data_IF_898773496561
#
_entry.id   IF_898773496561
#
_cell.length_a   1.000
_cell.length_b   1.000
_cell.length_c   1.000
_cell.angle_alpha   90.00
_cell.angle_beta   90.00
_cell.angle_gamma   90.00
#
_symmetry.space_group_name_H-M   'P 1'
#
loop_
_entity.id
_entity.type
_entity.pdbx_description
1 polymer ?
#
# COMPACT_ATOMS: atom_id res chain seq x y z
N UNK A 1 -38.57 45.31 62.68
CA UNK A 1 -38.05 45.32 61.23
C UNK A 1 -36.79 45.47 61.15
N UNK A 2 -36.02 45.52 62.40
CA UNK A 2 -34.69 45.38 62.27
C UNK A 2 -34.32 43.72 62.14
N UNK A 3 -34.95 42.82 62.13
CA UNK A 3 -34.70 41.66 61.54
C UNK A 3 -34.72 41.03 60.34
N UNK A 4 -35.73 42.09 59.94
CA UNK A 4 -35.90 41.76 58.48
C UNK A 4 -34.81 42.45 57.69
N UNK A 5 -34.56 43.44 58.14
CA UNK A 5 -33.23 44.44 57.24
C UNK A 5 -32.09 43.40 57.58
N UNK A 6 -31.76 42.59 58.57
CA UNK A 6 -30.32 41.68 59.00
C UNK A 6 -30.36 40.82 57.97
N UNK A 7 -31.88 40.00 58.14
CA UNK A 7 -31.97 38.78 57.12
C UNK A 7 -31.90 38.62 55.59
N UNK A 8 -32.24 40.31 55.01
CA UNK A 8 -32.53 41.11 53.87
C UNK A 8 -30.72 41.20 53.37
N UNK A 9 -30.02 41.52 54.48
CA UNK A 9 -28.33 41.45 54.65
C UNK A 9 -27.38 40.37 54.01
N UNK A 10 -27.91 39.15 54.95
CA UNK A 10 -27.40 37.65 54.78
C UNK A 10 -28.19 37.12 53.51
N UNK A 11 -29.12 37.27 52.76
CA UNK A 11 -29.61 36.56 51.98
C UNK A 11 -28.91 37.46 50.40
N UNK A 12 -28.71 38.81 50.91
CA UNK A 12 -27.70 39.69 49.29
C UNK A 12 -26.55 39.52 49.50
N UNK A 13 -25.92 38.83 51.35
CA UNK A 13 -24.49 38.92 50.67
C UNK A 13 -24.32 36.90 50.04
N UNK A 14 -25.23 36.30 50.70
CA UNK A 14 -25.36 34.81 50.08
C UNK A 14 -24.92 34.58 48.21
N UNK A 15 -26.17 36.06 48.03
CA UNK A 15 -26.68 35.85 45.93
C UNK A 15 -25.73 36.39 45.78
N UNK A 16 -24.88 37.53 46.45
CA UNK A 16 -23.63 38.08 45.77
C UNK A 16 -22.32 36.84 45.31
N UNK A 17 -22.33 36.12 46.80
CA UNK A 17 -21.26 35.17 46.65
C UNK A 17 -21.61 34.01 45.89
N UNK A 18 -22.24 33.48 45.51
CA UNK A 18 -23.75 32.84 44.72
C UNK A 18 -23.23 33.12 43.23
N UNK A 19 -23.59 34.57 42.49
CA UNK A 19 -22.93 35.02 41.53
C UNK A 19 -21.35 35.16 41.15
N UNK A 20 -20.87 35.64 42.55
CA UNK A 20 -19.25 35.54 42.24
C UNK A 20 -19.03 33.87 41.63
N UNK A 21 -19.18 32.92 42.55
CA UNK A 21 -19.50 31.88 42.07
C UNK A 21 -19.23 31.15 41.04
N UNK A 22 -20.76 31.22 40.81
CA UNK A 22 -21.48 31.01 39.15
C UNK A 22 -20.63 31.52 38.52
N UNK A 23 -20.34 32.79 38.17
CA UNK A 23 -18.99 33.59 37.18
C UNK A 23 -17.96 33.08 37.26
N UNK A 24 -17.06 32.56 38.24
CA UNK A 24 -15.94 32.04 38.09
C UNK A 24 -16.15 30.42 37.18
N UNK A 25 -16.89 29.95 37.96
CA UNK A 25 -17.05 28.76 37.23
C UNK A 25 -17.37 28.77 35.65
N UNK A 26 -18.29 29.78 35.25
CA UNK A 26 -18.43 29.90 33.67
C UNK A 26 -17.18 30.14 32.98
N UNK A 27 -16.35 31.46 33.66
CA UNK A 27 -15.45 31.57 33.19
C UNK A 27 -14.30 30.34 32.67
N UNK A 28 -14.28 29.52 33.65
CA UNK A 28 -13.57 28.46 33.68
C UNK A 28 -13.95 26.92 32.62
N UNK A 29 -15.39 27.61 32.76
CA UNK A 29 -15.88 25.99 31.40
C UNK A 29 -15.44 26.96 30.14
N UNK A 30 -15.78 28.28 29.57
CA UNK A 30 -15.49 28.74 28.82
C UNK A 30 -13.94 28.56 28.58
N UNK A 31 -12.85 28.53 29.41
CA UNK A 31 -11.28 28.33 29.36
C UNK A 31 -11.50 26.73 28.64
N UNK A 32 -12.03 25.82 29.19
CA UNK A 32 -11.83 24.79 28.60
C UNK A 32 -12.58 24.18 27.27
N UNK A 33 -13.54 24.71 27.53
CA UNK A 33 -14.18 24.91 25.84
C UNK A 33 -13.00 25.05 24.66
N UNK A 34 -12.17 26.40 24.91
CA UNK A 34 -11.29 26.96 23.83
C UNK A 34 -10.35 25.91 23.46
N UNK A 35 -9.83 24.96 25.04
CA UNK A 35 -8.99 24.61 24.96
C UNK A 35 -9.33 23.12 24.12
N UNK A 36 -10.09 22.97 24.49
CA UNK A 36 -10.85 21.25 23.61
C UNK A 36 -11.32 22.27 22.08
N UNK A 37 -11.56 23.69 21.44
CA UNK A 37 -11.66 23.71 20.76
C UNK A 37 -10.48 23.78 19.94
N UNK A 38 -9.27 24.21 20.33
CA UNK A 38 -7.81 24.45 20.06
C UNK A 38 -7.47 22.90 19.54
N UNK A 39 -7.41 21.81 20.13
CA UNK A 39 -6.93 20.50 20.03
C UNK A 39 -7.96 19.85 19.08
N UNK A 40 -9.44 19.97 19.27
CA UNK A 40 -9.95 19.21 18.16
C UNK A 40 -9.54 19.99 16.62
N UNK A 41 -9.29 21.44 16.43
CA UNK A 41 -8.70 21.85 15.16
C UNK A 41 -7.64 21.26 15.19
N UNK A 42 -6.11 21.10 15.99
CA UNK A 42 -5.50 20.81 15.66
C UNK A 42 -5.68 19.14 15.14
N UNK A 43 -5.99 18.26 15.42
CA UNK A 43 -6.22 16.64 15.33
C UNK A 43 -7.16 16.86 13.85
N UNK A 44 -8.11 17.76 13.65
CA UNK A 44 -8.49 18.22 12.34
C UNK A 44 -7.91 18.34 11.12
N UNK A 45 -6.86 19.04 11.28
CA UNK A 45 -6.03 19.80 10.39
C UNK A 45 -4.78 18.97 9.95
N UNK A 46 -4.70 18.28 11.45
CA UNK A 46 -3.49 16.70 11.07
C UNK A 46 -3.91 16.21 10.42
N UNK A 47 -5.16 15.60 10.67
CA UNK A 47 -6.06 14.63 9.66
C UNK A 47 -6.21 14.60 8.11
N UNK A 48 -6.62 15.74 8.16
CA UNK A 48 -6.73 16.45 6.68
C UNK A 48 -5.02 16.16 5.62
N UNK A 49 -4.17 16.62 6.20
CA UNK A 49 -2.91 16.61 5.84
C UNK A 49 -2.26 15.14 5.71
N UNK A 50 -2.85 13.75 6.54
CA UNK A 50 -2.50 12.79 6.42
C UNK A 50 -3.54 12.60 4.89
N UNK A 51 -4.58 12.62 5.07
CA UNK A 51 -5.70 12.48 3.69
C UNK A 51 -5.28 12.85 2.30
N UNK A 52 -4.53 13.82 2.27
CA UNK A 52 -3.89 14.65 1.54
C UNK A 52 -2.57 13.82 1.12
N UNK A 53 -2.02 13.32 1.76
CA UNK A 53 -0.53 12.43 1.61
C UNK A 53 -1.30 11.30 0.87
N UNK A 54 -2.35 10.44 1.33
CA UNK A 54 -2.72 9.27 0.98
C UNK A 54 -3.73 9.19 0.21
N UNK A 55 -4.25 10.34 -0.78
CA UNK A 55 -4.59 10.44 -2.14
C UNK A 55 -4.24 10.89 -3.14
N UNK A 56 -2.78 11.25 -3.09
CA UNK A 56 -1.68 12.03 -3.95
C UNK A 56 -1.55 11.04 -5.33
N UNK A 57 -2.27 11.52 -6.55
CA UNK A 57 -2.27 10.65 -7.37
C UNK A 57 -1.19 10.56 -8.05
N UNK A 58 -0.19 11.25 -8.02
CA UNK A 58 1.31 10.55 -8.55
C UNK A 58 1.72 9.38 -8.01
N UNK A 59 0.92 8.94 -6.86
CA UNK A 59 1.80 7.83 -6.09
C UNK A 59 1.70 6.46 -7.11
N UNK A 60 0.93 6.27 -8.14
CA UNK A 60 0.20 5.45 -9.08
C UNK A 60 2.08 5.26 -9.72
N UNK A 61 2.16 6.09 -10.49
CA UNK A 61 3.62 6.41 -11.01
C UNK A 61 4.86 5.37 -10.66
N UNK A 62 4.78 5.74 -9.45
CA UNK A 62 6.25 5.14 -8.68
C UNK A 62 6.78 3.58 -8.56
N UNK A 63 7.58 3.22 -8.29
CA UNK A 63 7.74 1.65 -8.39
C UNK A 63 7.46 1.32 -6.76
N UNK A 64 6.97 0.17 -6.95
CA UNK A 64 6.72 -0.93 -5.66
C UNK A 64 7.15 -0.17 -4.26
N UNK A 65 8.79 0.02 -4.29
CA UNK A 65 9.47 0.39 -3.22
C UNK A 65 9.68 1.61 -3.24
N UNK A 66 9.11 2.67 -3.50
CA UNK A 66 8.95 3.66 -4.26
C UNK A 66 7.32 4.50 -3.09
N UNK A 67 6.41 3.27 -3.31
CA UNK A 67 5.20 3.23 -3.11
C UNK A 67 4.97 2.71 -1.81
N UNK A 68 6.29 1.86 -1.49
CA UNK A 68 5.90 1.29 0.09
C UNK A 68 6.49 2.12 1.10
N UNK A 69 8.00 3.21 0.41
CA UNK A 69 8.55 4.05 1.32
C UNK A 69 7.82 5.57 1.75
N UNK A 70 6.60 6.18 0.64
CA UNK A 70 5.65 6.82 1.08
C UNK A 70 4.77 6.36 1.93
N UNK A 71 4.00 5.11 1.66
CA UNK A 71 3.08 4.80 2.77
C UNK A 71 3.75 4.53 4.37
N UNK A 72 4.99 3.64 4.47
CA UNK A 72 5.77 3.88 5.56
C UNK A 72 6.00 5.59 6.35
N UNK A 73 5.90 6.09 5.43
CA UNK A 73 6.47 7.71 5.87
C UNK A 73 4.83 8.43 6.25
N UNK A 74 3.64 7.69 5.57
CA UNK A 74 2.66 8.51 6.09
C UNK A 74 2.08 7.37 7.66
N UNK A 75 2.64 6.03 7.20
CA UNK A 75 2.58 5.30 8.93
C UNK A 75 3.06 6.42 10.77
N UNK A 76 4.16 6.85 9.44
CA UNK A 76 5.24 7.88 10.70
C UNK A 76 4.26 9.22 11.17
N UNK A 77 3.46 10.04 10.23
CA UNK A 77 2.83 10.77 10.42
C UNK A 77 1.64 10.43 11.32
N UNK A 78 1.06 9.39 11.05
CA UNK A 78 0.16 8.92 11.47
C UNK A 78 -0.32 8.22 13.19
N UNK A 79 1.15 8.12 13.71
CA UNK A 79 1.75 7.84 14.82
C UNK A 79 1.34 9.24 15.84
N UNK A 80 1.98 10.31 15.07
CA UNK A 80 2.27 11.22 15.54
C UNK A 80 0.15 12.40 15.62
N UNK A 81 -0.66 11.58 15.17
CA UNK A 81 -1.96 11.43 15.79
C UNK A 81 -2.99 11.11 16.89
N UNK A 82 -2.04 10.42 17.38
CA UNK A 82 -2.62 9.23 18.47
C UNK A 82 -2.16 9.96 20.04
N UNK A 83 -0.91 11.12 19.96
CA UNK A 83 -1.19 11.82 21.05
C UNK A 83 -2.22 13.26 20.95
N UNK A 84 -2.40 13.49 19.78
CA UNK A 84 -3.62 14.57 19.57
C UNK A 84 -5.01 14.53 19.73
N UNK A 85 -5.40 12.82 19.34
CA UNK A 85 -6.43 12.32 19.82
C UNK A 85 -6.52 12.03 21.16
N UNK A 86 -5.20 11.68 21.78
CA UNK A 86 -5.26 11.87 23.71
C UNK A 86 -5.66 13.27 24.11
N UNK A 87 -5.35 14.20 23.57
CA UNK A 87 -5.37 15.39 23.81
C UNK A 87 -6.52 16.32 23.95
N UNK A 88 -7.59 15.58 22.97
CA UNK A 88 -8.70 15.61 22.63
C UNK A 88 -9.95 15.00 23.59
N UNK A 89 -9.65 13.99 23.56
CA UNK A 89 -9.89 13.15 24.47
C UNK A 89 -10.08 13.56 26.06
N UNK A 90 -8.93 14.20 26.80
CA UNK A 90 -8.07 14.52 28.11
C UNK A 90 -9.35 16.20 28.04
N UNK A 91 -9.22 16.65 27.18
CA UNK A 91 -9.88 18.41 27.12
C UNK A 91 -11.53 17.61 27.07
N UNK A 92 -11.82 16.88 25.99
CA UNK A 92 -13.26 16.44 26.64
C UNK A 92 -14.29 15.87 28.02
N UNK A 93 -13.29 15.03 28.41
CA UNK A 93 -13.19 14.74 29.56
C UNK A 93 -13.15 15.78 31.13
N UNK A 94 -12.64 16.58 30.48
CA UNK A 94 -12.39 17.84 31.44
C UNK A 94 -13.77 18.92 31.46
N UNK A 95 -14.58 18.86 30.19
CA UNK A 95 -15.58 19.51 30.19
C UNK A 95 -16.48 19.73 31.64
N UNK A 96 -17.06 20.85 32.24
CA UNK A 96 -17.84 21.08 32.96
C UNK A 96 -19.03 20.89 32.80
N UNK A 97 -19.75 19.62 32.16
CA UNK A 97 -20.91 19.90 31.47
C UNK A 97 -21.19 18.58 31.84
N UNK A 98 -22.77 18.58 31.91
CA UNK A 98 -23.56 17.58 32.61
C UNK A 98 -23.62 16.12 31.30
N UNK A 99 -23.57 15.30 31.58
CA UNK A 99 -22.60 13.83 30.94
C UNK A 99 -24.08 13.63 30.12
N UNK A 100 -25.45 14.15 30.55
CA UNK A 100 -26.77 13.94 29.97
C UNK A 100 -26.26 14.68 28.58
N UNK A 101 -26.20 15.98 28.51
CA UNK A 101 -25.61 16.81 27.26
C UNK A 101 -24.81 16.63 26.64
N UNK A 102 -23.35 16.18 27.08
CA UNK A 102 -21.99 15.86 26.50
C UNK A 102 -22.54 15.58 24.79
N UNK A 103 -23.17 14.20 24.70
CA UNK A 103 -23.54 13.27 23.34
C UNK A 103 -24.54 13.88 22.48
N UNK A 104 -25.24 15.56 23.31
CA UNK A 104 -25.80 15.90 22.42
C UNK A 104 -25.40 17.21 21.44
N UNK A 105 -23.57 17.58 22.08
CA UNK A 105 -23.07 18.76 22.00
C UNK A 105 -22.55 18.46 20.18
N UNK A 106 -22.64 19.43 19.53
CA UNK A 106 -22.03 19.33 17.93
C UNK A 106 -20.91 19.19 18.00
N UNK A 107 -19.89 19.84 18.88
CA UNK A 107 -18.76 19.77 19.34
C UNK A 107 -17.93 18.48 19.72
N UNK A 108 -18.90 17.61 20.59
CA UNK A 108 -18.25 16.32 21.03
C UNK A 108 -18.55 15.10 19.91
N UNK A 109 -19.49 15.59 19.08
CA UNK A 109 -20.01 14.69 18.16
C UNK A 109 -18.96 14.45 17.00
N UNK A 110 -18.35 16.07 16.71
CA UNK A 110 -17.01 15.77 15.74
C UNK A 110 -16.02 15.09 15.98
N UNK A 111 -15.71 15.16 17.29
CA UNK A 111 -14.55 14.81 17.94
C UNK A 111 -14.66 13.18 17.79
N UNK A 112 -15.67 13.37 18.03
CA UNK A 112 -16.27 11.33 18.33
C UNK A 112 -15.40 11.15 16.82
N UNK A 113 -16.58 11.11 15.37
CA UNK A 113 -16.28 11.38 14.65
C UNK A 113 -14.83 11.72 13.62
N UNK A 114 -14.15 12.66 14.47
CA UNK A 114 -12.82 12.52 13.96
C UNK A 114 -11.93 11.01 14.33
N UNK A 115 -11.79 10.96 15.89
CA UNK A 115 -11.43 9.96 16.40
C UNK A 115 -11.53 9.00 15.74
N UNK A 116 -12.66 8.39 15.07
CA UNK A 116 -12.76 7.21 14.52
C UNK A 116 -12.71 7.30 13.01
N UNK A 117 -12.21 8.55 12.23
CA UNK A 117 -11.81 8.57 11.24
C UNK A 117 -10.36 8.48 11.08
N UNK A 118 -9.52 9.23 12.34
CA UNK A 118 -8.47 8.29 12.67
C UNK A 118 -8.11 7.19 12.77
N UNK A 119 -8.81 6.44 13.75
CA UNK A 119 -8.74 4.70 13.89
C UNK A 119 -8.61 4.45 12.50
N UNK A 120 -9.69 4.20 11.82
CA UNK A 120 -10.41 4.10 9.88
C UNK A 120 -9.20 4.15 9.27
N UNK A 121 -8.29 5.21 9.24
CA UNK A 121 -7.14 5.88 8.05
C UNK A 121 -6.20 5.09 8.70
N UNK A 122 -5.81 5.01 10.16
CA UNK A 122 -4.37 4.16 10.63
C UNK A 122 -4.39 2.37 10.12
N UNK A 123 -6.00 2.19 10.68
CA UNK A 123 -5.97 0.36 10.06
C UNK A 123 -6.02 0.76 8.91
N UNK A 124 -6.05 1.44 7.78
CA UNK A 124 -5.96 0.67 6.65
C UNK A 124 -4.33 1.89 5.80
N UNK A 125 -3.65 2.57 6.43
CA UNK A 125 -2.66 2.52 6.21
C UNK A 125 -1.74 1.52 6.73
N UNK A 126 -2.06 1.13 8.06
CA UNK A 126 -1.02 -0.28 8.04
C UNK A 126 -1.45 -1.50 7.12
N UNK A 127 -2.60 -1.96 6.73
CA UNK A 127 -3.41 -2.95 6.07
C UNK A 127 -2.07 -2.27 4.31
N UNK A 128 -2.53 -2.00 3.98
CA UNK A 128 -1.95 -1.10 2.95
C UNK A 128 -0.22 -1.33 2.66
N UNK A 129 0.41 -0.87 4.09
CA UNK A 129 1.92 -0.92 3.89
C UNK A 129 2.19 -2.54 4.15
N UNK A 130 1.19 -3.75 4.60
CA UNK A 130 1.42 -4.70 4.51
C UNK A 130 1.48 -5.21 3.54
N UNK A 131 0.45 -4.88 3.10
CA UNK A 131 -0.12 -5.55 1.53
C UNK A 131 1.01 -5.05 0.47
N UNK A 132 1.40 -4.06 0.88
CA UNK A 132 2.92 -3.31 -0.10
C UNK A 132 4.02 -4.16 0.22
N UNK A 133 4.44 -4.54 1.49
CA UNK A 133 6.02 -4.98 1.74
C UNK A 133 5.75 -6.26 1.24
N UNK A 134 4.49 -7.51 1.45
CA UNK A 134 4.44 -8.54 0.86
C UNK A 134 4.96 -8.57 -0.40
N UNK A 135 4.10 -7.47 -1.29
CA UNK A 135 4.58 -7.08 -2.48
C UNK A 135 5.91 -7.01 -3.48
N UNK A 136 6.40 -6.11 -2.36
CA UNK A 136 8.00 -5.88 -2.65
C UNK A 136 9.11 -7.20 -2.46
N UNK A 137 8.81 -7.81 -1.32
CA UNK A 137 8.89 -8.82 -1.02
C UNK A 137 8.99 -10.19 -2.16
N UNK A 138 7.75 -10.28 -2.61
CA UNK A 138 7.31 -11.39 -3.44
C UNK A 138 8.22 -11.13 -5.07
N UNK A 139 8.30 -9.90 -5.40
CA UNK A 139 8.45 -9.31 -6.32
C UNK A 139 10.39 -9.36 -6.10
N UNK A 140 10.76 -9.25 -5.49
CA UNK A 140 12.41 -9.29 -5.16
C UNK A 140 12.60 -10.76 -5.27
N UNK A 141 11.75 -11.77 -5.00
CA UNK A 141 11.74 -13.06 -4.89
C UNK A 141 11.82 -13.73 -6.24
N UNK A 142 10.40 -13.51 -6.73
CA UNK A 142 10.62 -13.55 -8.17
C UNK A 142 11.58 -12.92 -9.32
N UNK A 143 12.18 -12.07 -8.97
CA UNK A 143 13.79 -11.36 -9.75
C UNK A 143 14.80 -12.39 -9.55
N UNK A 144 15.00 -12.93 -8.40
CA UNK A 144 16.01 -13.81 -7.74
C UNK A 144 15.68 -15.13 -8.32
N UNK A 145 14.57 -15.48 -8.69
CA UNK A 145 14.35 -17.14 -9.05
C UNK A 145 13.79 -16.47 -10.82
N UNK A 146 13.68 -16.03 -11.34
CA UNK A 146 13.97 -15.54 -12.53
C UNK A 146 14.95 -15.59 -12.98
N UNK A 147 16.19 -14.88 -12.16
CA UNK A 147 17.26 -14.99 -13.35
C UNK A 147 18.66 -16.16 -12.82
N UNK A 148 17.85 -16.92 -11.53
CA UNK A 148 18.40 -18.36 -11.29
C UNK A 148 18.11 -19.49 -12.73
N UNK A 149 16.87 -19.01 -12.72
CA UNK A 149 16.00 -19.94 -14.14
C UNK A 149 16.76 -19.93 -15.29
N UNK A 150 17.00 -18.39 -15.32
CA UNK A 150 17.55 -18.13 -16.81
C UNK A 150 19.13 -18.74 -17.12
N UNK A 151 19.63 -18.53 -15.95
CA UNK A 151 21.00 -18.97 -15.61
C UNK A 151 21.59 -20.68 -15.63
N UNK A 152 20.31 -20.95 -15.34
CA UNK A 152 20.07 -22.83 -15.65
C UNK A 152 20.10 -23.28 -17.37
N UNK A 153 19.13 -22.26 -18.06
CA UNK A 153 18.67 -22.21 -18.82
C UNK A 153 19.97 -22.05 -19.78
N UNK A 154 21.19 -20.74 -19.70
CA UNK A 154 22.09 -20.65 -20.39
C UNK A 154 22.92 -21.98 -20.21
N UNK A 155 23.13 -22.29 -19.14
CA UNK A 155 24.05 -23.22 -18.59
C UNK A 155 23.40 -24.50 -19.66
N UNK A 156 22.59 -25.34 -19.57
CA UNK A 156 21.58 -26.02 -20.54
C UNK A 156 22.04 -26.09 -22.02
N UNK A 157 21.73 -24.68 -22.59
CA UNK A 157 22.31 -24.32 -23.65
C UNK A 157 23.78 -24.29 -23.95
N UNK A 158 24.74 -24.12 -23.08
CA UNK A 158 26.32 -23.85 -23.20
C UNK A 158 26.67 -25.39 -23.03
N UNK A 159 25.97 -26.27 -22.49
CA UNK A 159 26.33 -27.42 -22.36
C UNK A 159 25.93 -28.37 -23.74
N UNK A 160 24.91 -27.91 -24.10
CA UNK A 160 24.40 -28.45 -25.92
C UNK A 160 25.31 -27.97 -26.41
N UNK A 161 25.73 -26.85 -26.65
CA UNK A 161 26.60 -26.39 -27.90
C UNK A 161 28.54 -27.20 -27.30
N UNK A 162 28.29 -27.19 -26.29
CA UNK A 162 30.16 -27.84 -26.24
C UNK A 162 30.59 -29.11 -26.58
N UNK A 163 29.40 -30.20 -26.57
CA UNK A 163 29.27 -31.35 -27.41
C UNK A 163 29.84 -31.24 -28.92
N UNK A 164 30.89 -31.41 -29.17
CA UNK A 164 31.18 -31.29 -30.74
C UNK A 164 30.87 -32.88 -30.89
N UNK A 165 30.12 -33.19 -31.95
CA UNK A 165 29.97 -34.38 -32.46
C UNK A 165 31.30 -35.01 -33.06
N UNK A 166 32.70 -35.44 -32.67
CA UNK A 166 33.77 -35.77 -32.73
C UNK A 166 33.48 -37.26 -33.17
N UNK A 167 32.67 -37.93 -32.86
CA UNK A 167 32.69 -39.46 -32.81
C UNK A 167 32.25 -40.06 -34.17
N UNK A 168 32.95 -41.04 -35.09
CA UNK A 168 32.77 -42.01 -36.25
C UNK A 168 32.12 -43.48 -35.44
N UNK A 169 31.47 -43.42 -34.09
CA UNK A 169 31.07 -44.51 -33.14
C UNK A 169 29.39 -44.47 -33.07
N UNK A 170 28.79 -45.34 -33.56
CA UNK A 170 27.20 -45.67 -33.31
C UNK A 170 26.82 -45.43 -31.83
N UNK A 171 27.53 -46.00 -31.49
CA UNK A 171 27.02 -46.35 -29.76
C UNK A 171 27.41 -45.07 -29.16
N UNK A 172 28.38 -44.31 -29.59
CA UNK A 172 28.63 -43.24 -28.30
C UNK A 172 27.52 -41.83 -29.20
N UNK A 173 27.60 -42.06 -30.55
CA UNK A 173 26.56 -41.05 -30.86
C UNK A 173 24.95 -41.38 -30.05
N UNK A 174 24.57 -42.79 -30.11
CA UNK A 174 23.23 -42.82 -29.36
C UNK A 174 23.34 -42.82 -27.75
N UNK A 175 24.40 -42.47 -27.25
CA UNK A 175 24.77 -41.93 -26.24
C UNK A 175 24.66 -40.46 -25.89
N UNK A 176 25.27 -39.85 -26.77
CA UNK A 176 25.16 -38.39 -26.85
C UNK A 176 23.69 -37.68 -27.76
N UNK A 177 23.31 -38.55 -28.14
CA UNK A 177 21.58 -38.06 -28.31
C UNK A 177 20.59 -37.81 -27.19
N UNK A 178 20.89 -39.23 -26.12
CA UNK A 178 19.79 -39.22 -25.10
C UNK A 178 19.97 -38.21 -23.99
N UNK A 179 22.01 -37.90 -24.25
CA UNK A 179 22.53 -36.45 -23.14
C UNK A 179 21.56 -35.33 -23.91
N UNK A 180 21.33 -35.37 -25.33
CA UNK A 180 21.16 -33.95 -25.60
C UNK A 180 19.17 -33.82 -25.65
N UNK A 181 18.68 -35.21 -25.94
CA UNK A 181 17.32 -35.31 -25.41
C UNK A 181 17.12 -34.95 -24.32
N UNK A 182 17.45 -35.31 -22.98
CA UNK A 182 17.76 -35.14 -21.53
C UNK A 182 17.80 -33.29 -21.26
N UNK A 183 18.83 -32.75 -21.88
CA UNK A 183 19.18 -31.46 -21.50
C UNK A 183 18.15 -30.79 -22.02
N UNK A 184 17.19 -30.86 -23.21
CA UNK A 184 15.97 -30.32 -24.12
C UNK A 184 14.92 -30.69 -23.28
N UNK A 185 14.55 -31.71 -22.85
CA UNK A 185 13.72 -31.89 -21.68
C UNK A 185 13.86 -30.90 -20.39
N UNK A 186 15.02 -30.85 -20.12
CA UNK A 186 15.19 -29.55 -18.75
C UNK A 186 15.16 -28.47 -18.64
N UNK A 187 15.31 -27.91 -20.10
CA UNK A 187 15.04 -26.54 -20.97
C UNK A 187 13.86 -26.28 -20.70
N UNK A 188 12.73 -27.15 -20.94
CA UNK A 188 11.40 -27.13 -21.32
C UNK A 188 11.08 -27.15 -19.78
N UNK A 189 11.73 -27.75 -18.80
CA UNK A 189 11.08 -28.17 -17.46
C UNK A 189 11.32 -26.45 -17.07
N UNK A 190 11.98 -25.93 -17.04
CA UNK A 190 12.61 -24.14 -16.32
C UNK A 190 11.89 -23.40 -17.19
N UNK A 191 11.57 -23.16 -18.29
CA UNK A 191 10.93 -22.15 -19.40
C UNK A 191 9.22 -22.71 -18.98
N UNK A 192 8.31 -23.38 -18.29
CA UNK A 192 7.55 -23.87 -17.77
C UNK A 192 7.15 -23.45 -16.35
N UNK A 193 8.73 -23.44 -15.56
CA UNK A 193 8.61 -22.72 -14.54
C UNK A 193 8.83 -21.30 -14.57
N UNK A 194 9.38 -20.50 -15.31
CA UNK A 194 8.99 -19.28 -15.80
C UNK A 194 7.59 -18.62 -16.08
N UNK A 195 7.07 -19.61 -16.92
CA UNK A 195 5.68 -19.12 -17.30
C UNK A 195 4.93 -19.15 -16.28
N UNK A 196 5.06 -19.66 -15.26
CA UNK A 196 4.35 -20.24 -13.83
C UNK A 196 4.59 -19.45 -12.73
N UNK A 197 5.75 -18.62 -13.16
CA UNK A 197 5.99 -17.69 -12.27
C UNK A 197 5.61 -16.37 -12.95
N UNK A 198 5.66 -15.89 -14.62
CA UNK A 198 5.22 -14.56 -14.82
C UNK A 198 3.66 -14.77 -14.18
N UNK A 199 2.94 -16.05 -14.28
CA UNK A 199 1.25 -15.79 -13.86
C UNK A 199 1.38 -15.27 -12.48
N UNK A 200 1.99 -15.57 -11.48
CA UNK A 200 2.13 -15.20 -9.98
C UNK A 200 2.72 -13.91 -10.12
N UNK A 201 2.96 -13.58 -10.60
CA UNK A 201 3.44 -12.11 -10.94
C UNK A 201 2.60 -11.47 -11.14
N UNK A 202 1.83 -11.16 -12.52
CA UNK A 202 0.75 -10.99 -12.95
C UNK A 202 -0.74 -10.95 -11.77
N UNK A 203 -0.98 -11.42 -10.77
CA UNK A 203 -1.66 -11.66 -9.58
C UNK A 203 -1.26 -10.77 -8.71
N UNK A 204 0.04 -11.07 -8.33
CA UNK A 204 0.64 -9.87 -7.26
C UNK A 204 0.28 -8.19 -7.53
N UNK A 205 0.92 -8.07 -8.87
CA UNK A 205 0.54 -7.03 -9.50
C UNK A 205 -0.62 -6.21 -9.48
N UNK A 206 -1.78 -7.28 -10.19
CA UNK A 206 -3.07 -6.78 -9.90
C UNK A 206 -3.72 -6.47 -8.31
N UNK A 207 -3.46 -7.23 -7.00
CA UNK A 207 -3.37 -7.22 -5.96
C UNK A 207 -2.77 -5.53 -5.27
N UNK A 208 -1.72 -5.47 -5.97
CA UNK A 208 -0.58 -4.21 -5.40
C UNK A 208 -1.94 -2.88 -5.83
N UNK A 209 -1.65 -3.17 -7.15
CA UNK A 209 -3.26 -2.30 -8.16
C UNK A 209 -3.85 -1.74 -7.36
N UNK A 210 -4.91 -2.95 -7.18
CA UNK A 210 -6.02 -2.65 -6.02
C UNK A 210 -6.05 -2.21 -4.55
N UNK A 211 -5.16 -2.60 -4.05
CA UNK A 211 -4.78 -1.99 -2.65
C UNK A 211 -4.30 -0.42 -2.74
N UNK A 212 -4.36 0.43 -4.34
CA UNK A 212 -3.58 1.73 -4.25
C UNK A 212 -5.11 2.01 -4.86
N UNK A 213 -6.03 1.87 -5.75
CA UNK A 213 -6.97 1.90 -6.05
C UNK A 213 -8.26 2.28 -5.00
N UNK A 214 -8.28 1.29 -4.25
CA UNK A 214 -9.06 1.65 -2.73
C UNK A 214 -9.66 2.85 -2.08
N UNK A 215 -8.43 3.81 -2.84
CA UNK A 215 -8.05 5.12 -1.78
C UNK A 215 -8.17 6.31 -3.01
N UNK A 216 -8.62 6.16 -4.49
CA UNK A 216 -8.54 7.51 -5.29
C UNK A 216 -10.49 7.42 -5.16
N UNK A 217 -11.21 6.21 -5.02
CA UNK A 217 -12.79 6.40 -4.93
C UNK A 217 -12.51 6.62 -3.16
N UNK A 218 -12.72 8.22 -3.01
CA UNK A 218 -14.36 8.42 -2.12
C UNK A 218 -15.17 8.36 -2.94
N UNK A 219 -16.25 7.87 -1.80
CA UNK A 219 -17.25 6.89 -2.09
C UNK A 219 -18.19 8.11 -2.81
N UNK A 220 -17.97 7.69 -3.99
CA UNK A 220 -18.72 8.67 -5.10
C UNK A 220 -19.41 7.84 -5.88
N UNK A 221 -20.82 7.08 -6.31
CA UNK A 221 -21.32 6.06 -6.80
C UNK A 221 -20.58 6.12 -8.27
N UNK A 222 -20.14 5.21 -8.98
CA UNK A 222 -20.18 5.04 -10.58
C UNK A 222 -18.70 5.75 -11.31
N UNK A 223 -17.99 4.27 -11.71
CA UNK A 223 -17.10 4.53 -12.94
C UNK A 223 -16.72 2.96 -12.70
N UNK A 224 -17.62 1.96 -13.37
CA UNK A 224 -16.93 0.73 -13.85
C UNK A 224 -16.53 0.88 -15.06
N UNK A 225 -16.11 1.69 -15.54
CA UNK A 225 -15.97 1.97 -17.24
C UNK A 225 -14.19 2.70 -17.06
N UNK A 226 -13.01 1.70 -17.15
CA UNK A 226 -11.58 2.35 -17.31
C UNK A 226 -10.73 1.42 -17.37
N UNK A 227 -11.47 -0.10 -17.21
CA UNK A 227 -10.18 -1.19 -17.34
C UNK A 227 -9.89 -1.47 -18.56
N UNK A 228 -9.91 -1.17 -20.05
CA UNK A 228 -9.60 -1.75 -20.79
C UNK A 228 -8.13 -0.84 -21.67
N UNK A 229 -7.60 0.43 -21.19
CA UNK A 229 -6.75 0.76 -21.81
C UNK A 229 -5.78 0.91 -21.88
N UNK A 230 -4.72 0.14 -20.55
CA UNK A 230 -3.11 0.22 -19.81
C UNK A 230 -2.32 -0.89 -20.30
N UNK A 231 -2.71 -1.80 -21.46
CA UNK A 231 -1.96 -2.73 -21.32
C UNK A 231 -0.47 -2.71 -22.04
N UNK A 232 -0.50 -1.10 -22.21
CA UNK A 232 0.51 -0.98 -22.94
C UNK A 232 2.25 -0.06 -22.22
N UNK A 233 1.48 0.48 -21.06
CA UNK A 233 2.79 0.95 -20.69
C UNK A 233 3.46 0.85 -19.09
N UNK A 234 3.51 -0.78 -18.44
CA UNK A 234 4.14 -1.25 -17.52
C UNK A 234 5.32 -2.30 -17.75
N UNK A 235 5.80 -2.30 -18.80
CA UNK A 235 6.90 -3.01 -19.48
C UNK A 235 8.01 -2.18 -18.62
N UNK A 236 8.75 -2.12 -18.44
CA UNK A 236 10.22 -1.28 -18.51
C UNK A 236 10.63 -1.90 -20.16
N UNK A 237 10.91 -0.32 -20.25
CA UNK A 237 10.87 0.37 -21.98
C UNK A 237 12.48 -0.91 -22.12
N UNK A 238 12.49 -1.80 -22.94
CA UNK A 238 13.40 -2.63 -23.37
C UNK A 238 14.53 -1.53 -24.08
N UNK A 239 15.33 -1.33 -23.14
CA UNK A 239 16.51 -0.42 -23.63
C UNK A 239 17.10 -1.67 -24.73
N UNK A 240 17.12 -0.63 -25.83
CA UNK A 240 17.40 -0.90 -27.37
C UNK A 240 18.78 -2.02 -27.17
N UNK A 241 18.27 -3.67 -27.02
CA UNK A 241 19.56 -4.22 -27.68
C UNK A 241 18.83 -5.15 -29.16
N UNK A 242 18.49 -4.79 -30.08
CA UNK A 242 18.44 -5.88 -31.22
C UNK A 242 19.27 -7.13 -31.08
N UNK A 243 19.21 -8.50 -31.02
CA UNK A 243 19.44 -9.25 -30.97
C UNK A 243 19.19 -10.79 -30.43
N UNK A 244 18.15 -11.27 -29.65
CA UNK A 244 18.19 -12.67 -28.94
C UNK A 244 16.36 -13.21 -29.29
N UNK A 245 15.27 -12.04 -29.60
CA UNK A 245 14.23 -13.04 -30.26
C UNK A 245 14.00 -13.28 -31.79
N UNK A 246 14.76 -12.75 -32.30
CA UNK A 246 14.88 -12.94 -33.75
C UNK A 246 15.97 -14.15 -34.33
N UNK A 247 16.60 -14.91 -33.20
CA UNK A 247 17.57 -15.70 -34.00
C UNK A 247 17.08 -17.29 -33.09
N UNK A 248 15.84 -17.35 -32.52
CA UNK A 248 15.53 -18.10 -32.40
C UNK A 248 14.28 -18.74 -33.50
N UNK A 249 13.71 -18.02 -34.05
CA UNK A 249 12.84 -18.20 -35.31
C UNK A 249 14.20 -18.91 -36.51
N UNK A 250 15.51 -18.38 -36.36
CA UNK A 250 16.33 -18.85 -37.12
C UNK A 250 16.56 -20.16 -37.16
N UNK A 251 16.82 -20.68 -35.97
CA UNK A 251 17.75 -22.01 -35.60
C UNK A 251 16.76 -22.69 -36.28
N UNK A 252 15.38 -22.51 -35.88
CA UNK A 252 14.33 -24.15 -36.33
C UNK A 252 14.29 -23.89 -38.08
N UNK A 253 14.52 -23.15 -38.56
CA UNK A 253 14.34 -22.76 -39.75
C UNK A 253 15.88 -23.60 -40.54
N UNK A 254 16.70 -23.39 -39.74
CA UNK A 254 17.93 -23.92 -40.24
C UNK A 254 18.45 -25.80 -40.05
N UNK A 255 17.53 -26.14 -39.23
CA UNK A 255 17.43 -27.33 -38.74
C UNK A 255 16.15 -28.26 -39.94
N UNK A 256 15.06 -27.40 -40.03
CA UNK A 256 14.13 -28.20 -41.05
C UNK A 256 14.33 -27.69 -42.49
N UNK A 257 15.23 -27.40 -42.87
CA UNK A 257 16.02 -26.66 -44.20
C UNK A 257 17.34 -27.81 -44.70
N UNK A 258 17.80 -28.72 -43.37
CA UNK A 258 18.73 -29.52 -43.57
C UNK A 258 18.31 -30.90 -43.44
N UNK A 259 17.08 -30.82 -43.20
CA UNK A 259 16.54 -32.46 -43.31
C UNK A 259 15.86 -32.83 -43.93
N UNK A 260 15.53 -31.32 -45.07
CA UNK A 260 14.31 -31.89 -46.29
C UNK A 260 15.16 -31.69 -47.29
N UNK A 261 16.29 -31.69 -47.51
CA UNK A 261 16.64 -31.55 -48.86
C UNK A 261 16.74 -33.19 -50.06
N UNK A 262 16.19 -33.45 -50.64
CA UNK A 262 16.02 -35.04 -51.67
C UNK A 262 17.36 -35.20 -51.93
N UNK A 263 18.38 -35.76 -51.09
CA UNK A 263 19.16 -36.51 -52.33
C UNK A 263 18.26 -37.31 -53.56
N UNK A 264 18.65 -37.12 -54.48
CA UNK A 264 18.26 -37.69 -55.52
C UNK A 264 18.60 -39.42 -55.83
#
# INVERSE_FOLDING_TARGET
>A
MTQQVTELGRQTEELQLAIRHRLQSLQDATKDMKSFESELRALQTALEQAQTTLTSPELGRLSLKEQLSHRQHLLSKMESLKPKVQAVQACQSALRIPEEVVTSLPICRTALRLQEETSRLQHTAIQQCNIMQEAVVQYEQYEQEMKHLQHLIEEAHHELQDVKVTTSNIQELQVQIKRHEELAKKIKGYQDQIASLNSKCKMLTMKAKHATMLLTVTEVEGLTEGMEELDSELLPAHSAHPSVVMALTNIEICIFIQIIRPIH
#
